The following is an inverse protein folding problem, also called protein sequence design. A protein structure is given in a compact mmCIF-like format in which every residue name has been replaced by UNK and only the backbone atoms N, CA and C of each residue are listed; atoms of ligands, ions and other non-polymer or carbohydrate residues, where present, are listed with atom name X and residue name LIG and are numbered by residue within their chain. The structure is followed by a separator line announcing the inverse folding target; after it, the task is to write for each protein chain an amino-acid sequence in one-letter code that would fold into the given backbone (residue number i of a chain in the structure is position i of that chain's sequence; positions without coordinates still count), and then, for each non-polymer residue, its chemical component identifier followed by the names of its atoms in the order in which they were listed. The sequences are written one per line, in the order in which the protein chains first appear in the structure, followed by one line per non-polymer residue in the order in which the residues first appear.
data_IF_093133589359
#
_entry.id   IF_093133589359
#
_cell.length_a   1.000
_cell.length_b   1.000
_cell.length_c   1.000
_cell.angle_alpha   90.00
_cell.angle_beta   90.00
_cell.angle_gamma   90.00
#
_symmetry.space_group_name_H-M   'P 1'
#
loop_
_entity.id
_entity.type
_entity.pdbx_description
1 polymer ?
#
# COMPACT_ATOMS: atom_id res chain seq x y z
N UNK A 1 6.32 24.35 49.74
CA UNK A 1 5.68 23.82 49.96
C UNK A 1 5.70 23.24 48.27
N UNK A 2 5.79 21.84 48.28
CA UNK A 2 6.00 20.98 47.31
C UNK A 2 5.04 20.37 47.50
N UNK A 3 3.92 20.44 46.48
CA UNK A 3 2.72 19.41 46.87
C UNK A 3 3.34 18.61 45.66
N UNK A 4 3.48 17.43 46.47
CA UNK A 4 3.98 16.14 45.64
C UNK A 4 2.50 15.52 45.56
N UNK A 5 2.06 14.82 44.33
CA UNK A 5 0.45 14.35 44.12
C UNK A 5 0.98 13.07 44.09
N UNK A 6 0.15 12.17 44.58
CA UNK A 6 0.57 10.57 44.85
C UNK A 6 0.54 10.25 43.12
N UNK A 7 1.54 9.62 42.97
CA UNK A 7 1.75 8.65 41.99
C UNK A 7 0.96 7.54 41.92
N UNK A 8 -0.85 7.37 41.52
CA UNK A 8 -1.17 6.27 41.40
C UNK A 8 -0.67 4.93 40.29
N UNK A 9 0.36 4.04 40.93
CA UNK A 9 0.73 2.78 39.95
C UNK A 9 -0.57 2.24 38.75
N UNK A 10 -0.12 2.46 37.74
CA UNK A 10 -1.32 1.89 36.92
C UNK A 10 -1.38 0.01 37.71
N UNK A 11 -2.26 -0.10 38.12
CA UNK A 11 -2.63 -1.98 38.60
C UNK A 11 -2.06 -2.64 37.47
N UNK A 12 -1.16 -3.52 38.06
CA UNK A 12 -0.67 -4.97 37.30
C UNK A 12 -1.57 -5.47 37.34
N UNK A 13 -1.80 -6.13 36.03
CA UNK A 13 -3.21 -7.15 35.37
C UNK A 13 -2.89 -8.34 35.64
N UNK A 14 -3.38 -8.62 36.48
CA UNK A 14 -3.71 -9.81 37.19
C UNK A 14 -4.77 -10.43 37.00
N UNK A 15 -4.29 -11.35 35.68
CA UNK A 15 -5.01 -11.97 34.35
C UNK A 15 -5.78 -12.71 35.11
N UNK A 16 -5.43 -13.46 36.33
CA UNK A 16 -6.82 -14.60 37.52
C UNK A 16 -7.70 -13.77 37.45
N UNK A 17 -7.97 -12.50 37.34
CA UNK A 17 -9.09 -12.08 38.11
C UNK A 17 -10.20 -11.25 37.00
N UNK A 18 -9.93 -11.44 35.69
CA UNK A 18 -10.33 -10.65 34.60
C UNK A 18 -11.79 -11.22 34.60
N UNK A 19 -13.26 -10.46 34.03
CA UNK A 19 -13.55 -10.61 34.17
C UNK A 19 -14.16 -11.72 32.92
N UNK A 20 -15.38 -12.46 32.85
CA UNK A 20 -15.61 -13.55 31.95
C UNK A 20 -15.51 -13.21 30.39
N UNK A 21 -16.06 -11.70 29.76
CA UNK A 21 -15.70 -11.26 28.62
C UNK A 21 -14.38 -11.15 28.23
N UNK A 22 -13.21 -10.87 28.82
CA UNK A 22 -11.85 -10.88 28.39
C UNK A 22 -11.71 -12.21 27.85
N UNK A 23 -12.19 -13.46 28.39
CA UNK A 23 -11.40 -14.35 28.23
C UNK A 23 -12.05 -15.04 26.53
N UNK A 24 -11.52 -14.74 25.66
CA UNK A 24 -11.20 -15.73 24.03
C UNK A 24 -11.62 -14.05 23.19
N UNK A 25 -9.91 -14.20 22.63
CA UNK A 25 -9.56 -13.82 21.49
C UNK A 25 -9.35 -14.44 20.53
N UNK A 26 -9.30 -15.77 20.65
CA UNK A 26 -8.66 -17.26 19.64
C UNK A 26 -9.90 -17.19 18.12
N UNK A 27 -11.17 -17.09 18.80
CA UNK A 27 -12.42 -17.53 17.75
C UNK A 27 -13.32 -15.97 16.99
N UNK A 28 -12.65 -15.13 16.56
CA UNK A 28 -12.70 -13.96 15.64
C UNK A 28 -14.36 -13.61 16.15
N UNK A 29 -14.52 -13.52 17.25
CA UNK A 29 -15.77 -12.64 18.08
C UNK A 29 -15.10 -11.31 17.95
N UNK A 30 -16.65 -10.53 17.35
CA UNK A 30 -16.20 -8.93 17.61
C UNK A 30 -16.63 -8.90 19.27
N UNK A 31 -15.36 -8.26 19.72
CA UNK A 31 -16.10 -8.38 21.81
C UNK A 31 -15.05 -6.85 21.64
N UNK A 32 -16.11 -5.84 22.59
CA UNK A 32 -15.67 -4.73 22.35
C UNK A 32 -14.43 -4.70 23.79
N UNK A 33 -13.60 -3.67 24.06
CA UNK A 33 -12.07 -3.38 24.42
C UNK A 33 -12.84 -2.38 25.78
N UNK A 34 -12.34 -2.11 26.91
CA UNK A 34 -12.28 -0.74 27.34
C UNK A 34 -11.42 0.15 27.19
N UNK A 35 -11.62 1.42 27.42
CA UNK A 35 -10.29 2.31 26.93
C UNK A 35 -9.06 1.95 27.86
N UNK A 36 -9.70 1.38 29.08
CA UNK A 36 -8.00 1.12 29.83
C UNK A 36 -7.41 -0.41 29.63
N UNK A 37 -7.91 -1.32 28.63
CA UNK A 37 -7.44 -2.46 27.74
C UNK A 37 -6.56 -1.96 27.19
N UNK A 38 -6.99 -1.25 26.17
CA UNK A 38 -6.36 -0.55 25.07
C UNK A 38 -5.16 0.14 25.76
N UNK A 39 -4.98 0.90 26.72
CA UNK A 39 -4.11 1.96 26.87
C UNK A 39 -3.25 1.11 28.01
N UNK A 40 -3.62 -0.35 28.43
CA UNK A 40 -2.26 -1.02 29.18
C UNK A 40 -1.91 -1.89 27.84
N UNK A 41 -2.90 -2.57 26.80
CA UNK A 41 -2.02 -2.74 25.54
C UNK A 41 -0.95 -2.15 25.26
N UNK A 42 -1.33 -0.94 24.64
CA UNK A 42 -0.34 0.48 24.32
C UNK A 42 1.01 0.48 25.37
N UNK A 43 0.65 1.09 26.42
CA UNK A 43 1.78 1.08 27.24
C UNK A 43 2.65 -0.61 26.99
N UNK A 44 2.14 -1.46 27.25
CA UNK A 44 3.10 -2.75 26.84
C UNK A 44 3.88 -2.44 25.76
N UNK A 45 2.99 -2.53 25.03
CA UNK A 45 3.73 -2.47 23.30
C UNK A 45 4.95 -1.28 23.50
N UNK A 46 4.80 -0.01 24.20
CA UNK A 46 6.08 1.14 23.84
C UNK A 46 7.16 0.46 24.64
N UNK A 47 6.51 0.23 25.89
CA UNK A 47 7.15 -0.73 27.18
C UNK A 47 8.50 -1.90 26.14
N UNK A 48 8.07 -2.58 25.93
CA UNK A 48 8.38 -3.81 24.88
C UNK A 48 9.34 -3.19 23.83
N UNK A 49 8.92 -1.68 23.16
CA UNK A 49 9.79 -1.62 21.64
C UNK A 49 8.94 -1.30 20.48
N UNK A 50 7.99 -2.08 20.75
CA UNK A 50 7.24 -2.93 19.41
C UNK A 50 5.71 -1.65 18.94
N UNK A 51 6.75 -0.17 18.60
CA UNK A 51 6.36 0.87 18.27
C UNK A 51 6.17 0.98 16.95
N UNK A 52 6.53 0.06 15.99
CA UNK A 52 6.64 0.18 14.66
C UNK A 52 5.35 0.02 13.70
N UNK A 53 4.45 -0.48 14.28
CA UNK A 53 2.97 -0.67 14.09
C UNK A 53 2.04 1.30 14.08
N UNK A 54 2.20 1.45 15.10
CA UNK A 54 2.05 2.56 15.24
C UNK A 54 2.68 4.12 14.54
N UNK A 55 3.49 3.74 13.97
CA UNK A 55 4.41 4.74 12.95
C UNK A 55 4.11 4.80 11.55
N UNK A 56 3.12 5.80 11.28
CA UNK A 56 3.07 6.06 9.34
C UNK A 56 4.12 5.88 8.63
N UNK A 57 3.49 5.26 7.51
CA UNK A 57 4.31 4.93 6.34
C UNK A 57 4.37 6.03 5.26
N UNK A 58 5.35 6.31 5.40
CA UNK A 58 6.08 7.65 4.36
C UNK A 58 5.89 7.34 2.90
N UNK A 59 5.07 7.82 2.51
CA UNK A 59 4.55 7.47 0.53
C UNK A 59 5.57 8.46 -0.32
N UNK A 60 6.85 9.07 0.34
CA UNK A 60 7.82 9.57 -0.35
C UNK A 60 7.28 10.96 -1.27
N UNK A 61 6.35 11.38 -0.88
CA UNK A 61 5.94 12.78 -1.54
C UNK A 61 5.40 14.07 0.09
N UNK A 62 6.53 14.32 0.20
CA UNK A 62 6.83 15.10 1.28
C UNK A 62 5.66 16.25 1.67
N UNK A 63 4.73 16.86 0.32
CA UNK A 63 4.05 17.93 0.77
C UNK A 63 2.71 16.77 1.29
N UNK A 64 2.45 15.48 0.56
CA UNK A 64 1.11 14.38 1.07
C UNK A 64 1.48 13.93 2.07
N UNK A 65 2.79 13.54 2.41
CA UNK A 65 3.00 12.55 3.39
C UNK A 65 2.50 14.28 5.24
N UNK A 66 2.91 14.86 4.86
CA UNK A 66 2.64 15.88 6.06
C UNK A 66 1.22 16.29 5.97
N UNK A 67 0.19 16.04 5.08
CA UNK A 67 -1.02 16.76 4.76
C UNK A 67 -1.70 15.37 5.66
N UNK A 68 -1.45 14.30 5.48
CA UNK A 68 -2.22 12.94 6.16
C UNK A 68 -1.19 12.34 7.37
N UNK A 69 -0.62 13.18 8.06
CA UNK A 69 0.20 12.75 8.61
C UNK A 69 1.24 12.00 9.51
N UNK A 70 2.51 12.41 8.39
CA UNK A 70 3.27 11.74 8.06
C UNK A 70 3.88 10.62 7.40
N UNK A 71 2.79 10.15 6.86
CA UNK A 71 2.17 9.16 5.82
C UNK A 71 0.96 8.05 7.04
N UNK A 72 0.69 6.76 5.64
CA UNK A 72 -0.45 6.09 6.01
C UNK A 72 -0.18 5.34 7.14
N UNK A 73 -1.13 5.20 8.34
CA UNK A 73 -1.19 3.80 9.39
C UNK A 73 -1.72 2.60 8.99
N UNK A 74 -1.69 1.73 9.63
CA UNK A 74 -2.07 0.20 9.65
C UNK A 74 -4.27 1.19 9.75
N UNK A 75 -5.02 -0.32 8.97
CA UNK A 75 -6.39 0.18 8.76
C UNK A 75 -6.49 1.59 7.98
N UNK A 76 -6.01 2.71 7.47
CA UNK A 76 -5.80 3.57 6.74
C UNK A 76 -6.09 2.99 5.32
N UNK A 77 -7.05 3.90 4.68
CA UNK A 77 -7.06 3.29 3.19
C UNK A 77 -7.31 5.29 2.33
N UNK A 78 -6.33 5.20 1.51
CA UNK A 78 -5.95 6.66 0.85
C UNK A 78 -6.51 5.86 -0.60
N UNK A 79 -7.52 6.95 -1.14
CA UNK A 79 -8.30 6.76 -2.49
C UNK A 79 -7.27 8.18 -3.43
N UNK A 80 -6.71 7.62 -4.09
CA UNK A 80 -6.63 8.39 -5.74
C UNK A 80 -7.06 8.84 -6.72
N UNK A 81 -7.98 9.48 -6.61
CA UNK A 81 -8.88 9.88 -7.72
C UNK A 81 -8.20 11.02 -8.82
N UNK A 82 -8.52 10.94 -10.01
CA UNK A 82 -8.83 11.48 -11.15
C UNK A 82 -8.99 10.91 -12.51
N UNK A 83 -8.84 11.93 -13.66
CA UNK A 83 -9.03 11.30 -15.09
C UNK A 83 -8.05 10.70 -15.51
N UNK A 84 -8.56 10.02 -16.54
CA UNK A 84 -7.82 9.34 -17.67
C UNK A 84 -6.48 10.10 -17.85
N UNK A 85 -5.69 8.89 -18.48
CA UNK A 85 -4.37 9.85 -18.68
C UNK A 85 -3.51 10.86 -17.37
N UNK A 86 -3.90 10.87 -16.35
CA UNK A 86 -3.68 12.15 -15.22
C UNK A 86 -2.28 11.40 -14.78
N UNK A 87 -1.64 10.35 -14.68
CA UNK A 87 -0.46 9.57 -14.18
C UNK A 87 -1.04 9.06 -13.05
N UNK A 88 -1.97 8.21 -12.19
CA UNK A 88 -2.19 7.99 -11.37
C UNK A 88 -1.14 6.80 -11.17
N UNK A 89 -1.37 5.66 -12.41
CA UNK A 89 -0.62 4.55 -12.15
C UNK A 89 0.85 4.82 -12.32
N UNK A 90 1.37 6.22 -12.29
CA UNK A 90 2.65 6.31 -12.13
C UNK A 90 3.12 6.93 -10.53
N UNK A 91 1.77 7.66 -10.46
CA UNK A 91 1.83 8.34 -8.83
C UNK A 91 2.34 7.18 -7.87
N UNK A 92 1.05 6.55 -8.36
CA UNK A 92 0.98 5.42 -6.99
C UNK A 92 2.54 4.18 -7.18
N UNK A 93 2.86 3.72 -8.63
CA UNK A 93 3.86 3.31 -8.46
C UNK A 93 4.91 3.44 -7.83
N UNK A 94 5.27 5.01 -7.80
CA UNK A 94 6.11 6.05 -7.37
C UNK A 94 5.99 5.67 -5.81
N UNK A 95 4.88 5.68 -5.29
CA UNK A 95 4.69 5.84 -3.87
C UNK A 95 5.21 4.30 -3.31
N UNK A 96 4.57 2.94 -4.28
CA UNK A 96 4.96 1.84 -3.77
C UNK A 96 6.89 1.70 -3.92
N UNK A 97 7.02 2.02 -4.57
CA UNK A 97 8.81 2.17 -4.57
C UNK A 97 9.25 2.98 -3.95
N UNK A 98 9.51 4.07 -3.12
CA UNK A 98 9.56 4.61 -2.05
C UNK A 98 9.02 3.99 -1.31
N UNK A 99 8.15 3.58 -0.50
CA UNK A 99 7.63 2.60 0.35
C UNK A 99 8.81 1.49 0.73
N UNK A 100 8.55 0.89 -0.60
CA UNK A 100 9.86 -0.49 -0.29
C UNK A 100 11.28 -0.08 -0.31
N UNK A 101 11.15 0.97 -1.23
CA UNK A 101 12.91 1.66 -0.86
C UNK A 101 13.44 1.98 0.57
N UNK A 102 12.52 2.45 1.39
CA UNK A 102 11.97 2.71 2.58
C UNK A 102 12.79 1.34 3.95
N UNK A 103 12.48 0.63 3.13
CA UNK A 103 12.56 -0.70 3.85
C UNK A 103 11.90 -0.86 5.20
N UNK A 104 10.81 -0.28 5.68
CA UNK A 104 9.78 -0.44 6.91
C UNK A 104 8.57 -1.30 6.38
N UNK A 105 8.24 -1.40 5.21
CA UNK A 105 7.07 -2.19 4.48
C UNK A 105 7.69 -3.13 3.79
N UNK A 106 6.79 -4.09 3.42
CA UNK A 106 6.94 -4.37 2.38
C UNK A 106 5.61 -3.79 1.27
N UNK A 107 5.81 -3.92 0.11
CA UNK A 107 4.45 -3.55 -0.55
C UNK A 107 3.83 -4.55 -1.59
N UNK A 108 2.32 -4.73 -1.66
CA UNK A 108 1.54 -5.61 -2.26
C UNK A 108 1.18 -4.81 -3.52
N UNK A 109 1.09 -4.87 -4.01
CA UNK A 109 0.60 -3.73 -5.65
C UNK A 109 -0.07 -4.65 -6.59
N UNK A 110 -1.10 -4.34 -6.63
CA UNK A 110 -1.78 -5.34 -8.00
C UNK A 110 -2.73 -4.38 -8.74
N UNK A 111 -2.04 -4.34 -10.00
CA UNK A 111 -2.39 -3.99 -10.98
C UNK A 111 -3.83 -4.48 -12.32
N UNK A 112 -4.60 -4.02 -12.23
CA UNK A 112 -5.56 -4.99 -13.07
C UNK A 112 -5.72 -4.16 -14.63
N UNK A 113 -4.76 -3.00 -14.62
CA UNK A 113 -4.50 -2.28 -16.16
C UNK A 113 -3.52 -3.00 -16.78
N UNK A 114 -2.36 -3.51 -16.30
CA UNK A 114 -1.11 -3.34 -16.82
C UNK A 114 -0.42 -5.19 -15.80
N UNK A 115 0.25 -5.69 -16.54
CA UNK A 115 0.80 -6.84 -16.39
C UNK A 115 2.46 -6.69 -15.76
N UNK A 116 2.78 -7.01 -14.64
CA UNK A 116 4.13 -6.98 -13.67
C UNK A 116 5.15 -6.73 -15.09
N UNK A 117 5.46 -6.93 -16.02
CA UNK A 117 6.66 -6.68 -16.94
C UNK A 117 6.54 -5.03 -17.55
N UNK A 118 4.88 -4.43 -17.59
CA UNK A 118 4.75 -3.38 -17.98
C UNK A 118 5.21 -2.86 -16.58
N UNK A 119 4.65 -2.76 -15.31
CA UNK A 119 5.08 -1.80 -14.41
C UNK A 119 6.60 -1.85 -13.80
N UNK A 120 7.69 -2.84 -14.47
CA UNK A 120 8.68 -2.98 -14.32
C UNK A 120 9.41 -1.91 -14.94
N UNK A 121 8.88 -2.13 -16.35
CA UNK A 121 9.84 -1.26 -17.43
C UNK A 121 9.48 0.25 -17.10
N UNK A 122 8.32 0.89 -16.08
CA UNK A 122 8.20 1.80 -15.18
C UNK A 122 9.25 2.51 -14.50
N UNK A 123 9.29 1.15 -13.70
CA UNK A 123 10.21 1.15 -12.42
C UNK A 123 11.72 1.43 -13.20
N UNK A 124 12.50 0.59 -14.59
CA UNK A 124 13.42 0.62 -15.00
C UNK A 124 13.67 2.22 -15.18
N UNK A 125 12.76 3.06 -16.19
CA UNK A 125 12.51 4.36 -16.46
C UNK A 125 12.88 5.28 -15.46
N UNK A 126 11.53 5.06 -14.21
CA UNK A 126 11.98 6.35 -12.91
C UNK A 126 13.16 5.92 -12.32
N UNK A 127 13.66 4.11 -12.21
CA UNK A 127 15.40 4.43 -11.36
C UNK A 127 16.38 5.25 -12.17
N UNK A 128 16.40 4.87 -13.81
CA UNK A 128 16.99 5.48 -14.87
C UNK A 128 17.38 6.99 -14.73
N UNK A 129 15.64 7.74 -14.33
CA UNK A 129 15.79 9.23 -14.18
C UNK A 129 16.58 9.61 -12.96
N UNK A 130 16.19 8.96 -11.95
CA UNK A 130 16.21 8.93 -10.60
C UNK A 130 17.91 9.19 -10.42
N UNK A 131 18.36 7.76 -10.63
CA UNK A 131 20.22 7.87 -11.17
C UNK A 131 20.77 8.78 -11.97
N UNK A 132 19.99 9.46 -12.83
CA UNK A 132 20.73 10.64 -13.23
C UNK A 132 20.20 12.02 -12.93
N UNK A 133 19.75 12.53 -11.80
CA UNK A 133 19.77 13.59 -11.08
C UNK A 133 20.58 14.20 -10.78
N UNK A 134 20.53 15.91 -11.34
CA UNK A 134 19.87 16.83 -11.64
C UNK A 134 19.29 17.15 -12.99
N UNK A 135 20.59 16.29 -13.60
CA UNK A 135 19.92 16.66 -15.02
C UNK A 135 19.04 15.65 -15.90
N UNK A 136 18.99 15.03 -15.66
CA UNK A 136 18.27 13.75 -16.33
C UNK A 136 19.35 13.26 -17.42
N UNK A 137 20.48 14.10 -17.69
CA UNK A 137 20.59 13.68 -19.43
C UNK A 137 21.24 12.30 -19.29
N UNK A 138 20.70 11.20 -20.25
CA UNK A 138 21.25 9.92 -19.84
C UNK A 138 20.18 8.67 -19.77
N UNK A 139 19.24 9.87 -18.91
CA UNK A 139 17.92 8.50 -18.37
C UNK A 139 17.18 8.06 -19.32
N UNK A 140 17.23 6.72 -19.71
CA UNK A 140 16.22 5.70 -20.18
C UNK A 140 14.62 6.21 -20.27
N UNK A 141 14.09 6.63 -21.39
CA UNK A 141 12.59 7.00 -21.26
C UNK A 141 12.20 5.55 -21.88
N UNK A 142 10.98 5.46 -21.03
CA UNK A 142 9.85 4.42 -20.82
C UNK A 142 9.78 3.86 -22.22
N UNK A 143 9.42 4.18 -23.34
CA UNK A 143 9.40 3.78 -24.85
C UNK A 143 10.33 3.09 -25.34
N UNK A 144 12.14 3.72 -24.82
CA UNK A 144 13.36 3.01 -25.11
C UNK A 144 13.44 1.83 -23.92
N UNK A 145 13.07 1.68 -23.07
CA UNK A 145 13.72 0.72 -22.35
C UNK A 145 13.37 -0.93 -22.66
N UNK A 146 12.56 -1.08 -23.63
CA UNK A 146 12.64 -2.77 -24.46
C UNK A 146 13.36 -2.39 -25.64
N UNK A 147 13.59 -1.36 -25.84
CA UNK A 147 14.72 -1.40 -27.02
C UNK A 147 16.10 -1.63 -26.35
N UNK A 148 16.21 -1.00 -25.29
CA UNK A 148 17.86 -1.29 -24.57
C UNK A 148 17.89 -2.82 -23.82
N UNK A 149 16.30 -3.33 -23.94
CA UNK A 149 16.61 -4.76 -22.86
C UNK A 149 16.93 -5.53 -24.48
N UNK A 150 16.25 -5.50 -25.51
CA UNK A 150 16.07 -6.44 -26.84
C UNK A 150 17.99 -5.86 -27.36
N UNK A 151 18.23 -4.93 -27.09
CA UNK A 151 20.00 -4.71 -27.26
C UNK A 151 20.94 -5.38 -27.18
N UNK A 152 20.46 -5.41 -25.63
CA UNK A 152 21.60 -6.34 -24.55
C UNK A 152 21.82 -7.57 -24.70
N UNK A 153 20.33 -8.40 -25.61
CA UNK A 153 20.17 -9.50 -25.85
C UNK A 153 20.93 -9.72 -27.39
N UNK A 154 20.46 -9.28 -28.37
CA UNK A 154 21.22 -9.12 -29.77
C UNK A 154 22.88 -8.65 -29.46
N UNK A 155 23.14 -8.21 -28.76
CA UNK A 155 25.08 -7.37 -29.09
C UNK A 155 25.39 -8.95 -28.08
N UNK A 156 25.02 -9.37 -26.93
CA UNK A 156 25.80 -10.31 -25.77
C UNK A 156 25.54 -11.50 -26.55
N UNK A 157 24.46 -12.17 -27.23
CA UNK A 157 24.08 -13.17 -27.29
C UNK A 157 23.18 -14.03 -25.84
N UNK A 158 22.82 -15.33 -26.58
CA UNK A 158 21.95 -16.02 -25.62
C UNK A 158 22.62 -16.21 -24.32
N UNK A 159 23.78 -16.79 -24.16
CA UNK A 159 24.54 -16.99 -23.05
C UNK A 159 24.73 -16.00 -22.67
N UNK A 160 25.12 -14.89 -22.46
CA UNK A 160 25.79 -13.81 -22.09
C UNK A 160 24.58 -12.30 -21.77
N UNK A 161 23.61 -12.55 -22.26
CA UNK A 161 22.71 -11.29 -22.18
C UNK A 161 22.25 -11.25 -20.93
N UNK A 162 23.40 -10.27 -20.32
CA UNK A 162 22.68 -10.24 -18.80
C UNK A 162 22.56 -8.79 -18.95
N UNK A 163 20.95 -8.05 -18.33
CA UNK A 163 20.67 -6.45 -18.67
C UNK A 163 21.85 -5.97 -17.69
N UNK A 164 22.06 -6.36 -16.30
CA UNK A 164 22.84 -5.91 -15.72
C UNK A 164 24.85 -5.60 -16.53
N UNK A 165 24.85 -6.18 -17.35
CA UNK A 165 26.02 -5.83 -18.30
C UNK A 165 25.85 -4.82 -19.18
N UNK A 166 24.54 -3.98 -19.71
CA UNK A 166 24.47 -2.82 -20.34
C UNK A 166 24.55 -1.76 -19.38
N UNK A 167 25.44 -0.89 -19.74
CA UNK A 167 25.84 0.47 -19.06
C UNK A 167 24.71 1.07 -18.63
N UNK A 168 24.01 1.42 -19.43
CA UNK A 168 22.52 1.94 -19.58
C UNK A 168 21.34 1.66 -18.47
N UNK A 169 21.09 0.00 -18.57
CA UNK A 169 20.23 -0.46 -17.90
C UNK A 169 20.99 -0.23 -16.20
N UNK A 170 22.20 -0.63 -16.12
CA UNK A 170 22.68 -1.14 -15.01
C UNK A 170 22.43 -0.22 -13.64
N UNK A 171 22.57 1.22 -13.91
CA UNK A 171 22.04 2.15 -13.09
C UNK A 171 20.94 1.56 -12.42
N UNK A 172 19.98 1.23 -12.99
CA UNK A 172 18.49 1.23 -12.82
C UNK A 172 18.42 0.12 -11.83
N UNK A 173 19.06 -1.36 -12.92
CA UNK A 173 19.29 -2.74 -12.46
C UNK A 173 19.60 -2.61 -10.56
N UNK A 174 20.78 -2.08 -10.41
CA UNK A 174 21.77 -1.84 -9.05
C UNK A 174 20.82 -1.06 -8.16
N UNK A 175 20.37 -0.32 -8.81
CA UNK A 175 19.14 0.26 -7.38
C UNK A 175 17.61 -0.75 -7.39
N UNK A 176 17.53 -0.96 -8.04
CA UNK A 176 15.79 -2.08 -8.30
C UNK A 176 15.91 -2.99 -7.09
N UNK A 177 17.73 -3.88 -7.42
CA UNK A 177 18.26 -4.94 -6.42
C UNK A 177 18.14 -4.79 -4.97
N UNK A 178 18.32 -3.10 -4.79
CA UNK A 178 18.01 -2.64 -3.49
C UNK A 178 17.05 -3.35 -2.71
N UNK A 179 16.12 -2.66 -3.25
CA UNK A 179 14.43 -2.87 -2.71
C UNK A 179 13.43 -3.95 -3.59
N UNK A 180 14.11 -4.22 -4.57
CA UNK A 180 13.23 -5.29 -5.25
C UNK A 180 12.58 -6.59 -4.62
N UNK A 181 13.01 -7.27 -3.49
CA UNK A 181 12.52 -8.06 -2.75
C UNK A 181 11.51 -7.71 -1.72
N UNK A 182 10.97 -5.95 -1.96
CA UNK A 182 10.44 -5.86 -1.04
C UNK A 182 8.82 -4.83 -2.07
N UNK A 183 9.22 -5.40 -3.07
CA UNK A 183 7.69 -4.57 -3.75
C UNK A 183 7.58 -5.64 -4.54
N UNK A 184 6.55 -6.38 -4.59
CA UNK A 184 5.46 -7.28 -5.47
C UNK A 184 4.48 -7.00 -6.14
N UNK A 185 4.78 -7.24 -7.82
CA UNK A 185 3.73 -6.63 -8.39
C UNK A 185 2.90 -8.10 -8.95
N UNK A 186 1.88 -7.54 -9.04
CA UNK A 186 0.54 -8.25 -9.11
C UNK A 186 -0.21 -8.25 -10.51
N UNK A 187 -0.78 -8.75 -11.75
CA UNK A 187 -1.59 -8.69 -12.51
C UNK A 187 -2.45 -9.07 -11.98
N UNK A 188 -3.98 -8.06 -11.78
CA UNK A 188 -4.95 -8.32 -11.31
C UNK A 188 -6.05 -9.51 -12.21
N UNK A 189 -6.74 -10.13 -12.06
CA UNK A 189 -7.49 -11.08 -12.70
C UNK A 189 -9.08 -10.59 -12.45
N UNK A 190 -9.53 -10.26 -13.31
CA UNK A 190 -10.97 -9.71 -13.14
C UNK A 190 -12.42 -10.78 -13.30
N UNK A 191 -11.47 -11.88 -12.91
CA UNK A 191 -12.64 -12.99 -12.29
C UNK A 191 -12.04 -13.66 -11.03
N UNK A 192 -11.11 -13.37 -10.91
CA UNK A 192 -10.34 -14.29 -9.21
C UNK A 192 -10.12 -13.31 -8.54
N UNK A 193 -9.58 -11.83 -8.21
CA UNK A 193 -9.07 -11.18 -8.19
C UNK A 193 -10.42 -10.06 -6.89
N UNK A 194 -11.33 -10.95 -6.30
CA UNK A 194 -12.28 -10.43 -5.70
C UNK A 194 -11.60 -9.50 -4.41
N UNK A 195 -12.56 -8.74 -4.02
CA UNK A 195 -11.87 -8.56 -2.52
C UNK A 195 -11.46 -9.44 -1.27
N UNK A 196 -12.42 -10.90 -1.87
CA UNK A 196 -12.11 -12.26 -0.37
C UNK A 196 -10.85 -12.17 -0.45
N UNK A 197 -10.66 -12.82 -2.24
CA UNK A 197 -9.23 -13.46 -2.77
C UNK A 197 -8.00 -12.15 -2.22
N UNK A 198 -8.80 -11.26 -2.73
CA UNK A 198 -7.52 -9.73 -2.13
C UNK A 198 -6.91 -9.80 -0.60
N UNK A 199 -8.17 -9.89 0.46
CA UNK A 199 -7.92 -10.58 1.58
C UNK A 199 -6.80 -11.56 2.05
N UNK A 200 -7.47 -12.95 1.69
CA UNK A 200 -6.52 -14.01 1.36
C UNK A 200 -5.27 -13.74 1.17
N UNK A 201 -4.92 -13.46 0.13
CA UNK A 201 -3.76 -12.41 -0.56
C UNK A 201 -2.89 -11.88 0.48
N UNK A 202 -3.25 -11.02 0.87
CA UNK A 202 -2.77 -10.09 2.19
C UNK A 202 -2.51 -11.03 3.68
N UNK A 203 -3.57 -11.87 4.15
CA UNK A 203 -3.58 -12.46 4.74
C UNK A 203 -1.66 -13.88 4.28
N UNK A 204 -2.04 -14.56 3.45
CA UNK A 204 -1.00 -15.54 2.85
C UNK A 204 0.38 -14.47 3.14
N UNK A 205 0.56 -13.14 2.39
CA UNK A 205 1.85 -12.62 2.13
C UNK A 205 1.89 -12.71 3.80
N UNK A 206 1.40 -11.78 4.63
CA UNK A 206 1.74 -11.40 5.96
C UNK A 206 1.96 -12.59 6.72
N UNK A 207 1.51 -14.20 6.65
CA UNK A 207 1.88 -15.23 7.17
C UNK A 207 3.38 -15.63 6.53
N UNK A 208 4.05 -15.51 5.15
CA UNK A 208 4.92 -15.76 4.80
C UNK A 208 6.21 -14.57 4.92
N UNK A 209 5.88 -13.42 5.41
CA UNK A 209 6.96 -12.60 5.04
C UNK A 209 7.00 -12.16 6.81
N UNK A 210 6.24 -13.01 7.63
CA UNK A 210 6.84 -12.69 9.20
C UNK A 210 6.12 -11.60 9.53
N UNK A 211 6.50 -10.67 10.62
CA UNK A 211 6.09 -9.93 11.70
C UNK A 211 6.41 -8.44 10.58
N UNK A 212 6.71 -8.87 9.34
CA UNK A 212 6.81 -7.54 8.16
C UNK A 212 5.54 -6.58 7.93
N UNK A 213 5.48 -5.59 8.31
CA UNK A 213 4.63 -4.57 7.61
C UNK A 213 4.01 -4.91 6.70
N UNK A 214 2.82 -4.60 6.37
CA UNK A 214 2.80 -4.49 4.71
C UNK A 214 1.45 -3.61 4.20
N UNK A 215 2.24 -3.18 2.40
CA UNK A 215 0.97 -1.83 2.08
C UNK A 215 0.52 -2.69 1.06
N UNK A 216 -1.01 -2.41 1.16
CA UNK A 216 -1.62 -2.78 -0.26
C UNK A 216 -1.70 -1.49 -0.98
N UNK A 217 -1.36 -1.77 -2.58
CA UNK A 217 -1.67 -0.89 -3.57
C UNK A 217 -2.95 -1.56 -4.75
N UNK A 218 -3.87 -1.36 -4.67
CA UNK A 218 -4.93 -1.01 -6.20
C UNK A 218 -5.00 -0.75 -7.11
N UNK A 219 -4.97 -1.07 -8.19
CA UNK A 219 -4.39 0.35 -9.37
C UNK A 219 -5.70 -0.75 -10.19
N UNK A 220 -6.57 -0.38 -10.57
CA UNK A 220 -7.54 0.76 -10.09
C UNK A 220 -9.13 -0.12 -9.46
N UNK A 221 -9.53 0.73 -8.54
CA UNK A 221 -10.70 0.04 -8.02
C UNK A 221 -12.04 -0.41 -8.70
N UNK A 222 -12.36 0.03 -10.05
CA UNK A 222 -13.10 -0.15 -10.91
C UNK A 222 -13.06 -1.51 -11.50
N UNK A 223 -12.14 -2.00 -11.79
CA UNK A 223 -11.87 -3.36 -12.19
C UNK A 223 -11.77 -4.40 -11.42
N UNK A 224 -11.50 -3.98 -9.85
CA UNK A 224 -11.73 -5.42 -8.90
C UNK A 224 -12.99 -6.31 -9.31
N UNK A 225 -13.60 -7.41 -9.17
CA UNK A 225 -14.43 -8.22 -9.60
C UNK A 225 -15.29 -8.16 -8.79
N UNK A 226 -16.62 -8.25 -8.97
CA UNK A 226 -17.99 -8.24 -7.54
C UNK A 226 -18.54 -9.50 -8.35
N UNK A 227 -19.05 -10.30 -7.53
CA UNK A 227 -19.25 -11.64 -8.12
C UNK A 227 -20.43 -12.41 -7.06
N UNK A 228 -21.74 -11.97 -6.97
CA UNK A 228 -22.17 -11.95 -8.06
C UNK A 228 -22.11 -10.05 -8.45
N UNK A 229 -22.65 -9.93 -9.92
CA UNK A 229 -22.20 -8.58 -10.84
C UNK A 229 -23.24 -7.46 -10.25
N UNK A 230 -22.36 -6.72 -9.76
CA UNK A 230 -23.68 -5.55 -8.99
C UNK A 230 -24.45 -4.73 -10.49
N UNK A 231 -25.94 -4.51 -9.74
CA UNK A 231 -26.79 -3.91 -10.92
C UNK A 231 -26.63 -2.49 -11.22
N UNK A 232 -25.68 -2.04 -10.90
CA UNK A 232 -24.91 -0.52 -11.12
C UNK A 232 -23.60 0.17 -10.31
N UNK A 233 -23.36 0.82 -11.03
CA UNK A 233 -21.59 1.08 -11.06
C UNK A 233 -21.40 1.66 -9.48
N UNK A 234 -22.76 2.59 -9.07
CA UNK A 234 -22.66 3.23 -7.72
C UNK A 234 -22.69 2.07 -6.52
N UNK A 235 -23.26 0.88 -6.58
CA UNK A 235 -23.00 -0.14 -6.16
C UNK A 235 -21.94 -1.04 -5.63
N UNK A 236 -21.12 -1.09 -6.74
CA UNK A 236 -20.11 -1.42 -6.62
C UNK A 236 -19.23 -0.76 -6.22
N UNK A 237 -19.16 0.72 -6.24
CA UNK A 237 -17.89 1.07 -5.93
C UNK A 237 -17.73 1.30 -4.62
N UNK A 238 -19.53 1.50 -4.11
CA UNK A 238 -19.84 1.19 -2.53
C UNK A 238 -19.07 0.06 -1.93
N UNK A 239 -19.26 -1.51 -2.72
CA UNK A 239 -18.66 -2.54 -1.91
C UNK A 239 -17.70 -2.79 -1.89
N UNK A 240 -16.66 -1.39 -3.28
CA UNK A 240 -15.55 -2.37 -3.26
C UNK A 240 -14.43 -1.30 -2.45
N UNK A 241 -15.27 -0.17 -2.18
CA UNK A 241 -14.33 0.58 -0.83
C UNK A 241 -14.61 0.32 0.26
N UNK A 242 -15.93 -0.61 0.42
CA UNK A 242 -16.26 -0.86 1.82
C UNK A 242 -15.39 -2.25 2.42
N UNK A 243 -15.12 -3.10 1.01
CA UNK A 243 -14.42 -4.33 1.34
C UNK A 243 -13.06 -4.09 1.37
N UNK A 244 -12.26 -2.90 1.24
CA UNK A 244 -10.50 -2.76 1.12
C UNK A 244 -10.54 -1.73 2.30
N UNK A 245 -11.70 -1.27 3.23
CA UNK A 245 -11.27 -0.46 4.23
C UNK A 245 -11.54 -1.56 5.40
N UNK A 246 -12.67 -2.47 4.94
CA UNK A 246 -12.42 -3.70 5.95
C UNK A 246 -11.35 -4.36 5.71
N UNK A 247 -10.49 -4.52 4.65
CA UNK A 247 -9.42 -4.79 4.48
C UNK A 247 -8.25 -4.52 5.47
N UNK A 248 -8.38 -2.99 4.87
CA UNK A 248 -7.03 -2.36 5.99
C UNK A 248 -7.14 -2.50 7.11
N UNK A 249 -8.35 -2.65 7.48
CA UNK A 249 -8.91 -2.19 9.23
C UNK A 249 -8.49 -3.72 10.20
N UNK A 250 -8.97 -4.94 9.13
CA UNK A 250 -9.25 -6.08 9.97
C UNK A 250 -7.79 -7.00 10.25
N UNK A 251 -6.26 -6.13 8.62
CA UNK A 251 -5.70 -6.92 8.55
C UNK A 251 -4.61 -6.07 9.27
N UNK A 252 -4.51 -4.55 9.48
CA UNK A 252 -3.85 -3.53 10.00
C UNK A 252 -2.54 -3.24 8.67
N UNK A 253 -3.43 -3.29 7.64
CA UNK A 253 -2.42 -3.17 5.88
C UNK A 253 -3.00 -1.81 5.95
N UNK A 254 -2.06 -0.62 5.99
CA UNK A 254 -2.37 0.84 5.09
C UNK A 254 -2.40 0.16 3.80
N UNK A 255 -3.29 1.10 3.56
CA UNK A 255 -4.11 0.57 1.65
C UNK A 255 -3.94 2.25 0.68
N UNK A 256 -3.84 2.07 -0.65
CA UNK A 256 -3.81 2.93 -1.11
C UNK A 256 -4.55 2.65 -2.43
N UNK A 257 -5.57 2.63 -3.43
CA UNK A 257 -6.47 2.58 -4.17
C UNK A 257 -6.77 3.80 -5.18
N UNK A 258 -6.43 3.45 -6.22
CA UNK A 258 -6.63 4.19 -7.92
C UNK A 258 -8.31 4.42 -7.54
N UNK A 259 -8.48 5.25 -8.25
CA UNK A 259 -10.02 5.43 -8.21
C UNK A 259 -10.16 6.28 -10.04
N UNK A 260 -10.59 5.77 -11.20
CA UNK A 260 -11.03 6.66 -12.03
C UNK A 260 -12.34 7.18 -11.64
N UNK A 261 -11.90 8.71 -11.96
CA UNK A 261 -13.05 9.20 -12.25
C UNK A 261 -13.45 9.88 -13.81
N UNK A 262 -14.63 9.89 -13.76
CA UNK A 262 -15.43 9.48 -15.08
C UNK A 262 -15.18 11.30 -15.87
N UNK A 263 -16.07 11.30 -16.96
CA UNK A 263 -16.47 12.76 -17.30
C UNK A 263 -17.19 13.81 -16.02
N UNK A 264 -18.06 13.38 -15.67
CA UNK A 264 -18.97 14.20 -15.21
C UNK A 264 -18.89 14.45 -13.89
N UNK A 265 -18.06 13.73 -13.50
CA UNK A 265 -17.69 13.61 -12.16
C UNK A 265 -16.50 15.29 -12.01
N UNK A 266 -15.67 14.84 -12.80
CA UNK A 266 -14.94 15.77 -13.27
C UNK A 266 -15.37 17.26 -13.53
N UNK A 267 -16.53 17.48 -14.28
CA UNK A 267 -17.48 19.11 -14.62
C UNK A 267 -18.10 19.39 -13.29
N UNK A 268 -18.45 18.50 -12.22
CA UNK A 268 -18.90 18.69 -11.22
C UNK A 268 -18.45 19.01 -9.88
N UNK A 269 -16.62 18.59 -10.22
CA UNK A 269 -15.59 19.20 -9.36
C UNK A 269 -15.23 17.80 -8.97
N UNK A 270 -13.52 17.63 -8.44
CA UNK A 270 -13.63 16.88 -7.72
C UNK A 270 -13.81 16.08 -6.04
N UNK A 271 -14.46 17.24 -5.57
CA UNK A 271 -14.86 16.88 -4.47
C UNK A 271 -16.47 16.10 -4.34
N UNK A 272 -17.43 16.60 -5.93
CA UNK A 272 -18.59 15.38 -5.35
C UNK A 272 -18.45 14.50 -5.34
N UNK A 273 -17.81 13.84 -6.47
CA UNK A 273 -17.06 12.34 -6.42
C UNK A 273 -16.12 11.92 -5.17
N UNK A 274 -15.62 12.55 -4.71
CA UNK A 274 -14.90 12.40 -3.68
C UNK A 274 -15.84 12.45 -2.32
N UNK A 275 -16.57 13.48 -2.16
CA UNK A 275 -17.42 13.83 -1.27
C UNK A 275 -18.62 12.55 -0.90
N UNK A 276 -18.88 11.82 -2.00
CA UNK A 276 -19.75 10.35 -1.45
C UNK A 276 -18.78 9.34 -0.52
N UNK A 277 -17.60 8.97 -1.75
CA UNK A 277 -16.43 8.40 -1.35
C UNK A 277 -16.10 8.58 0.15
N UNK A 278 -15.92 10.11 0.32
CA UNK A 278 -15.52 10.65 1.63
C UNK A 278 -16.53 10.53 3.13
N UNK A 279 -17.67 10.70 2.76
CA UNK A 279 -19.04 10.52 3.87
C UNK A 279 -18.83 8.86 4.27
N UNK A 280 -18.42 7.93 2.94
CA UNK A 280 -18.78 6.29 3.01
C UNK A 280 -17.44 6.02 4.14
N UNK A 281 -16.46 6.94 4.04
CA UNK A 281 -15.27 6.96 4.87
C UNK A 281 -15.01 7.25 6.12
N UNK A 282 -15.98 8.48 6.54
CA UNK A 282 -15.72 8.99 8.10
C UNK A 282 -16.91 8.87 8.72
N UNK A 283 -18.17 8.21 8.18
CA UNK A 283 -18.91 8.06 8.93
C UNK A 283 -19.24 6.45 9.41
#
# INVERSE_FOLDING_TARGET
MSTDAPETPLATNDKSKAPAWRLDTANGSLRPRSALDVLVDLNDKVTGGDVAEYQPVPLGFTPLDKTIGNGLRAGELLLIGGAQGTGKTTMSLQMARNVASGGQANVLYICFEHDEQYLLNRLIAMESALAHLPHKTGAIKIQDVRKEILGTWMAEGEANAQMANNPRLRPSMDRIARYGQNLFLMRGSQTASTIDNIRKLVQEHRRLSGDRRLVLFVDYLQKVPQIPEPENETEKVTYLINGLKDIALSEDVPTVCIVAADKEGLKEGLWAALSEASKLVTG
#
